data_IF_050175116246
#
_entry.id   IF_050175116246
#
_cell.length_a   1.000
_cell.length_b   1.000
_cell.length_c   1.000
_cell.angle_alpha   90.00
_cell.angle_beta   90.00
_cell.angle_gamma   90.00
#
_symmetry.space_group_name_H-M   'P 1'
#
loop_
_entity.id
_entity.type
_entity.pdbx_description
1 polymer ?
#
# COMPACT_ATOMS: atom_id res chain seq x y z
N UNK A 1 -28.26 17.03 -1.40
CA UNK A 1 -29.61 16.93 -1.98
C UNK A 1 -29.05 16.75 -3.35
N UNK A 2 -29.01 15.82 -3.76
CA UNK A 2 -28.91 15.10 -5.29
C UNK A 2 -30.29 16.16 -5.68
N UNK A 3 -30.92 17.08 -6.34
CA UNK A 3 -31.12 17.36 -7.43
C UNK A 3 -31.58 16.36 -8.39
N UNK A 4 -32.57 15.67 -8.24
CA UNK A 4 -33.18 14.90 -9.71
C UNK A 4 -33.27 16.05 -10.68
N UNK A 5 -32.44 16.45 -11.28
CA UNK A 5 -32.48 17.26 -12.59
C UNK A 5 -32.92 16.09 -13.48
N UNK A 6 -33.88 15.09 -13.59
CA UNK A 6 -34.76 15.06 -14.86
C UNK A 6 -34.57 15.90 -16.13
N UNK A 7 -33.55 15.68 -16.32
CA UNK A 7 -33.50 15.96 -17.98
C UNK A 7 -34.23 15.14 -19.13
N UNK A 8 -35.48 15.44 -19.29
CA UNK A 8 -35.59 14.98 -20.18
C UNK A 8 -35.28 14.85 -21.85
N UNK A 9 -35.82 13.80 -21.99
CA UNK A 9 -34.90 13.30 -23.46
C UNK A 9 -35.63 14.19 -24.88
N UNK A 10 -34.33 14.69 -25.34
CA UNK A 10 -34.42 14.29 -26.99
C UNK A 10 -33.09 13.78 -27.98
N UNK A 11 -32.84 13.02 -28.80
CA UNK A 11 -32.67 12.43 -29.74
C UNK A 11 -30.88 12.84 -30.24
N UNK A 12 -30.18 11.59 -30.33
CA UNK A 12 -29.18 11.64 -30.43
C UNK A 12 -28.37 10.44 -30.63
N UNK A 13 -28.97 9.39 -31.46
CA UNK A 13 -28.27 7.92 -31.84
C UNK A 13 -26.94 8.37 -33.03
N UNK A 14 -26.20 8.42 -32.43
CA UNK A 14 -24.96 8.14 -33.43
C UNK A 14 -24.25 6.79 -33.70
N UNK A 15 -24.53 5.78 -34.10
CA UNK A 15 -23.74 4.67 -34.48
C UNK A 15 -22.88 5.14 -35.53
N UNK A 16 -21.91 4.72 -35.60
CA UNK A 16 -20.72 4.70 -36.35
C UNK A 16 -20.22 3.90 -36.78
N UNK A 17 -20.35 2.67 -36.97
CA UNK A 17 -19.79 1.42 -37.48
C UNK A 17 -19.14 1.56 -38.74
N UNK A 18 -17.66 1.54 -38.64
CA UNK A 18 -16.89 1.68 -40.31
C UNK A 18 -16.17 0.25 -39.79
N UNK A 19 -15.73 -0.58 -40.29
CA UNK A 19 -14.93 -1.32 -40.54
C UNK A 19 -14.18 -1.11 -41.98
N UNK A 20 -13.03 -1.01 -41.05
CA UNK A 20 -11.79 -0.98 -42.32
C UNK A 20 -10.98 -1.84 -42.43
N UNK A 21 -10.92 -3.08 -43.71
CA UNK A 21 -10.03 -4.06 -43.22
C UNK A 21 -8.81 -3.28 -44.31
N UNK A 22 -7.56 -3.57 -43.83
CA UNK A 22 -6.36 -2.75 -44.59
C UNK A 22 -5.48 -4.57 -44.41
N UNK A 23 -5.69 -5.11 -45.91
CA UNK A 23 -4.77 -6.13 -46.32
C UNK A 23 -3.58 -5.59 -46.52
N UNK A 24 -2.36 -6.02 -45.69
CA UNK A 24 -1.20 -5.54 -45.97
C UNK A 24 -0.49 -6.55 -46.60
N UNK A 25 0.01 -6.77 -47.68
CA UNK A 25 0.51 -7.69 -48.36
C UNK A 25 2.18 -7.85 -47.94
N UNK A 26 2.24 -9.74 -48.05
CA UNK A 26 3.40 -9.93 -47.90
C UNK A 26 4.41 -9.70 -49.37
N UNK A 27 4.99 -9.58 -48.53
CA UNK A 27 6.97 -9.29 -49.67
C UNK A 27 7.79 -10.44 -49.29
N UNK A 28 8.46 -11.38 -50.03
CA UNK A 28 9.25 -12.57 -49.33
C UNK A 28 10.22 -11.93 -49.51
N UNK A 29 11.22 -11.88 -48.90
CA UNK A 29 12.98 -12.15 -49.31
C UNK A 29 13.20 -13.17 -48.70
N UNK A 30 14.68 -13.61 -49.00
CA UNK A 30 15.17 -14.50 -48.84
C UNK A 30 16.41 -15.62 -48.04
N UNK A 31 16.22 -16.66 -47.65
CA UNK A 31 16.69 -17.38 -46.57
C UNK A 31 18.24 -17.53 -47.05
N UNK A 32 19.09 -17.46 -45.83
CA UNK A 32 20.21 -17.93 -45.73
C UNK A 32 20.45 -19.57 -45.25
N UNK A 33 21.24 -20.41 -45.60
CA UNK A 33 21.60 -21.54 -45.45
C UNK A 33 21.97 -21.84 -43.53
N UNK A 34 21.61 -23.09 -43.36
CA UNK A 34 22.44 -23.75 -41.69
C UNK A 34 23.59 -24.14 -41.67
N UNK A 35 24.12 -23.49 -40.35
CA UNK A 35 25.63 -24.73 -40.20
C UNK A 35 25.08 -24.93 -38.68
N UNK A 36 24.65 -26.42 -38.66
CA UNK A 36 24.12 -26.97 -37.24
C UNK A 36 25.79 -27.11 -36.70
N UNK A 37 25.91 -27.00 -35.46
CA UNK A 37 27.15 -27.56 -34.68
C UNK A 37 26.25 -28.19 -33.69
N UNK A 38 26.72 -29.26 -33.14
CA UNK A 38 26.23 -30.65 -32.22
C UNK A 38 26.78 -30.05 -30.26
N UNK A 39 25.89 -29.96 -30.12
CA UNK A 39 26.35 -29.26 -28.58
C UNK A 39 25.72 -31.22 -28.27
N UNK A 40 27.07 -31.54 -27.36
CA UNK A 40 27.02 -32.88 -26.69
C UNK A 40 26.11 -33.00 -25.28
N UNK A 41 24.68 -33.49 -24.98
CA UNK A 41 24.47 -33.71 -23.82
C UNK A 41 25.21 -34.66 -23.18
N UNK A 42 25.61 -34.49 -22.07
CA UNK A 42 25.96 -34.79 -21.35
C UNK A 42 24.89 -35.20 -19.76
N UNK A 43 24.53 -36.14 -19.42
CA UNK A 43 23.70 -36.81 -18.06
C UNK A 43 24.37 -36.05 -16.65
N UNK A 44 23.84 -35.32 -16.56
CA UNK A 44 24.32 -34.92 -14.66
C UNK A 44 23.21 -35.49 -13.91
N UNK A 45 23.67 -36.53 -13.04
CA UNK A 45 22.72 -36.86 -11.94
C UNK A 45 22.23 -35.48 -10.89
N UNK A 46 21.16 -35.31 -10.51
CA UNK A 46 20.92 -34.23 -9.81
C UNK A 46 21.09 -35.40 -8.57
N UNK A 47 21.57 -34.77 -7.68
CA UNK A 47 21.56 -35.28 -6.09
C UNK A 47 20.36 -34.01 -5.92
N UNK A 48 19.59 -34.80 -4.78
CA UNK A 48 18.60 -33.76 -4.05
C UNK A 48 19.54 -33.00 -2.61
N UNK A 49 19.92 -31.50 -3.03
CA UNK A 49 20.18 -30.69 -2.52
C UNK A 49 19.39 -30.20 -1.35
N UNK A 50 19.65 -31.07 0.22
CA UNK A 50 18.63 -30.25 1.51
C UNK A 50 18.79 -28.43 1.20
N UNK A 51 17.73 -28.43 1.13
CA UNK A 51 17.87 -26.62 1.39
C UNK A 51 17.85 -26.56 2.83
N UNK A 52 18.99 -25.49 3.11
CA UNK A 52 18.60 -25.37 5.03
C UNK A 52 17.84 -23.95 5.05
N UNK A 53 16.76 -24.12 5.76
CA UNK A 53 15.91 -23.45 5.62
C UNK A 53 16.68 -22.15 6.33
N UNK A 54 16.69 -21.11 5.05
CA UNK A 54 17.07 -19.70 5.64
C UNK A 54 16.18 -19.15 6.68
N UNK A 55 17.64 -17.88 7.19
CA UNK A 55 16.72 -17.27 7.99
C UNK A 55 16.16 -16.09 7.38
N UNK A 56 14.73 -15.83 8.27
CA UNK A 56 13.72 -14.87 7.66
C UNK A 56 14.40 -13.22 7.45
N UNK A 57 14.74 -12.76 6.68
CA UNK A 57 15.25 -11.73 6.83
C UNK A 57 14.97 -10.83 7.28
N UNK A 58 15.49 -9.04 7.80
CA UNK A 58 14.47 -7.80 8.15
C UNK A 58 13.33 -7.82 7.89
N UNK A 59 11.84 -7.55 8.14
CA UNK A 59 10.88 -7.25 8.07
C UNK A 59 10.10 -7.86 7.14
N UNK A 60 11.05 -9.59 7.18
CA UNK A 60 9.91 -10.41 6.50
C UNK A 60 8.82 -11.01 7.29
N UNK A 61 7.94 -11.74 6.64
CA UNK A 61 7.06 -12.89 7.87
C UNK A 61 7.57 -13.09 8.49
N UNK A 62 7.01 -13.62 10.04
CA UNK A 62 7.57 -14.56 10.21
C UNK A 62 6.41 -16.04 11.23
N UNK A 63 5.27 -15.59 11.00
CA UNK A 63 4.55 -15.87 11.70
C UNK A 63 2.65 -15.22 11.36
N UNK A 64 1.83 -16.00 11.88
CA UNK A 64 0.62 -15.22 11.52
C UNK A 64 -0.48 -16.45 11.16
N UNK A 65 -1.92 -16.74 11.32
CA UNK A 65 -2.81 -17.88 10.91
C UNK A 65 -2.50 -17.89 9.26
N UNK A 66 -2.22 -19.06 9.18
CA UNK A 66 -2.04 -19.28 7.58
C UNK A 66 -0.90 -19.53 7.22
N UNK A 67 0.30 -18.63 7.78
CA UNK A 67 1.49 -18.52 7.25
C UNK A 67 2.41 -19.85 7.44
N UNK A 68 3.13 -20.45 6.27
CA UNK A 68 3.62 -22.09 6.35
C UNK A 68 4.78 -21.77 6.25
N UNK A 69 5.67 -21.93 7.15
CA UNK A 69 7.17 -21.71 7.02
C UNK A 69 8.30 -22.06 6.38
N UNK A 70 8.85 -20.63 5.39
CA UNK A 70 9.94 -21.31 4.34
C UNK A 70 11.14 -21.28 5.07
N UNK A 71 11.39 -20.52 6.78
CA UNK A 71 12.27 -20.62 7.00
C UNK A 71 12.47 -20.59 8.39
N UNK A 72 13.49 -20.86 9.45
CA UNK A 72 13.58 -21.48 10.88
C UNK A 72 13.90 -19.94 11.02
N UNK A 73 13.27 -19.38 12.45
CA UNK A 73 13.83 -17.91 12.34
C UNK A 73 13.91 -17.30 12.12
N UNK A 74 13.61 -15.38 12.69
CA UNK A 74 14.77 -14.39 12.34
C UNK A 74 15.93 -14.06 12.36
N UNK A 75 16.55 -13.75 11.53
CA UNK A 75 17.49 -13.32 11.45
C UNK A 75 18.24 -12.70 12.53
N UNK A 76 19.61 -13.30 13.27
CA UNK A 76 19.83 -12.47 14.46
C UNK A 76 19.85 -11.42 15.23
N UNK A 77 19.65 -10.76 14.41
CA UNK A 77 19.00 -9.11 14.80
C UNK A 77 18.00 -9.18 14.57
N UNK A 78 17.11 -9.27 14.56
CA UNK A 78 15.85 -9.74 14.31
C UNK A 78 14.66 -10.48 15.21
N UNK A 79 14.02 -9.93 16.06
CA UNK A 79 12.54 -10.73 16.79
C UNK A 79 11.24 -10.90 15.91
N UNK A 80 10.82 -12.19 16.06
CA UNK A 80 9.35 -11.86 15.22
C UNK A 80 8.33 -11.35 16.31
N UNK A 81 7.59 -10.21 15.67
CA UNK A 81 7.04 -9.74 16.24
C UNK A 81 5.40 -9.79 15.84
N UNK A 82 4.70 -10.02 16.61
CA UNK A 82 3.34 -10.24 16.04
C UNK A 82 2.40 -8.97 16.09
N UNK A 83 2.21 -8.61 15.23
CA UNK A 83 1.24 -7.57 14.64
C UNK A 83 -0.64 -7.74 15.05
N UNK A 84 -1.05 -7.82 14.20
CA UNK A 84 -2.06 -9.02 14.43
C UNK A 84 -2.53 -10.80 14.24
N UNK A 85 -3.51 -11.54 14.33
CA UNK A 85 -3.68 -12.96 14.12
C UNK A 85 -3.19 -13.59 13.23
N UNK A 86 -3.01 -12.48 11.94
CA UNK A 86 -3.19 -13.02 10.70
C UNK A 86 -1.04 -12.34 10.11
N UNK A 87 -0.15 -11.92 10.44
CA UNK A 87 0.48 -11.11 10.26
C UNK A 87 1.73 -11.16 11.93
N UNK A 88 2.64 -11.67 11.20
CA UNK A 88 3.86 -11.29 12.38
C UNK A 88 5.49 -10.92 11.51
N UNK A 89 5.65 -10.42 12.09
CA UNK A 89 7.22 -9.68 11.08
C UNK A 89 8.23 -9.98 12.16
N UNK A 90 9.66 -10.22 11.14
CA UNK A 90 11.01 -10.11 11.58
C UNK A 90 11.34 -8.32 12.11
N UNK A 91 11.71 -8.15 13.02
CA UNK A 91 11.68 -6.48 13.61
C UNK A 91 12.92 -6.14 14.06
N UNK A 92 13.82 -5.33 14.30
CA UNK A 92 15.32 -5.34 15.19
C UNK A 92 14.70 -5.51 16.35
N UNK A 93 15.65 -6.17 17.05
CA UNK A 93 16.12 -6.28 18.36
C UNK A 93 15.86 -5.38 19.24
N UNK A 94 15.10 -4.45 20.00
CA UNK A 94 15.49 -3.73 20.75
C UNK A 94 17.59 -3.81 21.25
N UNK A 95 18.14 -2.69 20.91
CA UNK A 95 19.39 -2.77 21.26
C UNK A 95 19.71 -2.33 22.82
N UNK A 96 19.59 -3.46 23.91
CA UNK A 96 20.11 -2.85 24.92
C UNK A 96 21.13 -2.37 25.17
N UNK A 97 20.84 -0.99 25.81
CA UNK A 97 21.89 0.36 25.79
C UNK A 97 22.81 -0.06 26.90
N UNK A 98 23.88 -0.51 26.63
CA UNK A 98 24.82 -1.21 27.38
C UNK A 98 24.86 0.33 28.53
N UNK A 99 24.84 -0.06 29.90
CA UNK A 99 24.90 0.41 30.90
C UNK A 99 26.75 0.66 31.32
N UNK A 100 27.62 1.20 30.74
CA UNK A 100 28.73 1.20 31.40
C UNK A 100 28.59 1.12 33.13
N UNK A 101 28.99 0.60 33.50
CA UNK A 101 29.63 -0.21 35.24
C UNK A 101 30.55 0.64 35.22
N UNK A 102 30.39 2.34 35.78
CA UNK A 102 32.07 2.35 36.28
C UNK A 102 32.04 1.89 37.40
N UNK A 103 32.88 0.78 38.07
CA UNK A 103 33.38 0.53 39.08
C UNK A 103 33.80 1.86 40.21
N UNK A 104 32.81 2.17 41.44
CA UNK A 104 33.68 2.76 42.21
C UNK A 104 33.10 2.22 43.85
N UNK A 105 34.07 2.16 44.41
CA UNK A 105 34.08 1.22 46.27
C UNK A 105 33.22 2.39 47.18
N UNK A 106 32.10 1.60 48.07
CA UNK A 106 31.44 2.27 48.83
C UNK A 106 31.85 3.32 50.05
N UNK A 107 31.38 4.21 49.85
CA UNK A 107 31.59 4.63 51.56
C UNK A 107 30.51 4.54 52.47
N UNK A 108 30.63 4.29 53.44
CA UNK A 108 29.53 4.15 54.85
C UNK A 108 28.83 5.10 54.91
N UNK A 109 27.84 5.21 55.04
CA UNK A 109 27.02 6.92 55.86
C UNK A 109 25.51 6.25 56.37
N UNK A 110 25.66 6.36 57.84
CA UNK A 110 24.21 6.40 58.06
C UNK A 110 23.22 7.20 58.31
N UNK A 111 21.69 6.87 57.69
CA UNK A 111 20.80 7.66 58.77
C UNK A 111 19.14 7.17 58.35
N UNK A 112 18.30 7.59 59.17
CA UNK A 112 17.64 6.70 59.76
C UNK A 112 15.88 7.04 59.07
N UNK A 113 15.06 6.00 59.47
CA UNK A 113 13.87 6.03 59.67
C UNK A 113 12.78 6.25 58.45
N UNK A 114 11.62 6.03 57.75
CA UNK A 114 10.92 5.31 58.57
C UNK A 114 10.12 4.33 57.91
N UNK A 115 9.72 2.99 58.34
CA UNK A 115 8.79 2.22 57.46
C UNK A 115 7.43 1.81 58.05
N UNK A 116 6.48 2.26 57.48
CA UNK A 116 5.33 1.77 57.12
C UNK A 116 4.82 0.53 56.98
N UNK A 117 4.53 -0.58 57.57
CA UNK A 117 3.99 -1.89 57.18
C UNK A 117 2.60 -2.25 57.50
N UNK A 118 2.03 -2.63 55.78
CA UNK A 118 0.70 -3.01 55.99
C UNK A 118 0.35 -4.42 55.55
N UNK A 119 0.71 -5.38 56.03
CA UNK A 119 -0.18 -6.86 55.93
C UNK A 119 -1.33 -6.90 55.35
N UNK A 120 -1.15 -7.85 53.87
CA UNK A 120 -2.94 -8.61 53.45
C UNK A 120 -2.85 -9.69 53.79
N UNK A 121 -4.08 -9.95 54.23
CA UNK A 121 -4.67 -10.94 55.33
C UNK A 121 -5.35 -12.12 53.87
N UNK A 122 -5.03 -12.90 54.14
CA UNK A 122 -6.07 -14.27 53.36
C UNK A 122 -6.90 -14.31 53.83
N UNK A 123 -8.59 -14.53 53.32
CA UNK A 123 -9.62 -15.04 54.42
C UNK A 123 -9.79 -15.71 53.02
N UNK A 124 -10.36 -17.35 53.75
CA UNK A 124 -11.07 -18.18 52.87
C UNK A 124 -12.70 -17.93 53.19
N UNK A 125 -13.08 -18.10 52.52
CA UNK A 125 -14.87 -18.93 52.70
C UNK A 125 -15.38 -19.59 52.00
N UNK A 126 -15.75 -20.44 52.71
CA UNK A 126 -16.54 -21.92 52.47
C UNK A 126 -17.91 -21.84 52.30
N UNK A 127 -18.18 -22.06 51.28
CA UNK A 127 -19.96 -21.88 50.73
C UNK A 127 -20.74 -23.66 50.75
N UNK A 128 -21.80 -24.09 51.18
CA UNK A 128 -22.01 -25.69 51.34
C UNK A 128 -22.83 -25.50 49.92
N UNK A 129 -22.49 -26.24 49.02
CA UNK A 129 -23.27 -27.35 47.72
C UNK A 129 -24.66 -28.00 48.23
N UNK A 130 -25.52 -27.61 47.94
CA UNK A 130 -26.84 -28.86 47.42
C UNK A 130 -27.21 -28.83 46.04
N UNK A 131 -27.50 -30.51 46.01
CA UNK A 131 -27.80 -30.79 44.83
C UNK A 131 -28.90 -30.73 44.06
N UNK A 132 -29.41 -30.23 43.36
CA UNK A 132 -30.96 -30.29 42.47
C UNK A 132 -30.47 -30.67 41.12
N UNK A 133 -31.02 -31.96 40.57
CA UNK A 133 -30.92 -32.26 39.52
C UNK A 133 -31.72 -31.89 38.51
N UNK A 134 -31.37 -31.54 37.34
CA UNK A 134 -31.82 -30.63 36.26
C UNK A 134 -31.47 -31.46 35.23
N UNK A 135 -32.76 -32.25 34.45
CA UNK A 135 -32.86 -32.93 33.19
C UNK A 135 -31.89 -31.68 31.94
N UNK A 136 -31.20 -32.96 31.35
CA UNK A 136 -30.07 -32.49 29.57
C UNK A 136 -31.70 -31.98 28.91
N UNK A 137 -31.87 -31.23 28.31
CA UNK A 137 -32.72 -30.84 27.24
C UNK A 137 -31.49 -30.06 26.10
N UNK A 138 -31.93 -30.53 25.17
CA UNK A 138 -31.58 -30.60 23.03
C UNK A 138 -30.63 -29.23 23.20
N UNK A 139 -29.35 -29.88 22.22
CA UNK A 139 -28.84 -28.88 21.29
C UNK A 139 -29.71 -27.71 21.17
N UNK A 140 -28.91 -26.75 21.07
CA UNK A 140 -29.33 -25.21 20.23
C UNK A 140 -27.85 -25.56 19.71
N UNK A 141 -27.53 -25.17 18.25
CA UNK A 141 -26.56 -24.97 17.35
C UNK A 141 -26.71 -23.28 18.30
N UNK A 142 -25.29 -23.12 18.46
CA UNK A 142 -24.30 -21.85 18.43
C UNK A 142 -24.11 -21.35 16.90
N UNK A 143 -24.33 -20.60 16.16
CA UNK A 143 -23.68 -19.84 15.03
C UNK A 143 -22.65 -19.93 15.21
N UNK A 144 -21.36 -21.08 14.37
CA UNK A 144 -20.35 -20.40 14.15
C UNK A 144 -20.37 -19.09 13.60
N UNK A 145 -18.97 -18.84 14.38
CA UNK A 145 -18.54 -17.57 14.24
C UNK A 145 -18.54 -17.08 12.44
N UNK A 146 -19.65 -15.84 12.01
CA UNK A 146 -19.69 -15.40 10.69
C UNK A 146 -18.19 -15.77 9.99
N UNK A 147 -17.94 -16.42 9.04
CA UNK A 147 -16.96 -16.41 8.34
C UNK A 147 -16.78 -14.66 7.90
N UNK A 148 -15.56 -14.23 8.64
CA UNK A 148 -15.27 -12.12 8.39
C UNK A 148 -15.16 -12.44 6.82
N UNK A 149 -16.28 -11.92 6.20
CA UNK A 149 -16.08 -11.27 4.59
C UNK A 149 -14.68 -10.79 4.44
N UNK A 150 -13.95 -11.73 3.69
CA UNK A 150 -12.46 -10.69 3.34
C UNK A 150 -12.80 -9.02 2.78
N UNK A 151 -12.09 -8.49 3.29
CA UNK A 151 -11.91 -6.97 2.49
C UNK A 151 -11.37 -7.00 1.22
N UNK A 152 -11.68 -6.40 0.23
CA UNK A 152 -10.65 -6.62 -1.46
C UNK A 152 -10.07 -4.64 -0.78
N UNK A 153 -9.37 -4.47 -1.01
CA UNK A 153 -8.10 -2.95 -1.02
C UNK A 153 -7.33 -3.15 -2.55
N UNK A 154 -8.34 -2.52 -3.27
CA UNK A 154 -8.05 -2.45 -5.11
C UNK A 154 -7.09 -1.20 -5.15
N UNK A 155 -5.98 -1.29 -4.98
CA UNK A 155 -5.13 0.35 -5.61
C UNK A 155 -4.54 0.42 -6.74
N UNK A 156 -4.37 1.32 -6.83
CA UNK A 156 -3.66 2.37 -8.30
C UNK A 156 -2.41 3.43 -7.84
N UNK A 157 -1.74 3.80 -8.79
CA UNK A 157 -0.64 4.38 -8.25
C UNK A 157 0.71 4.22 -8.81
N UNK A 158 1.79 5.36 -8.55
CA UNK A 158 2.88 5.13 -8.80
C UNK A 158 3.96 4.06 -8.19
N UNK A 159 5.27 4.44 -8.42
CA UNK A 159 6.19 4.15 -6.89
C UNK A 159 5.98 4.09 -5.45
N UNK A 160 5.39 5.23 -5.27
CA UNK A 160 5.20 5.60 -3.89
C UNK A 160 3.86 3.96 -3.18
N UNK A 161 3.34 3.55 -4.38
CA UNK A 161 2.06 2.70 -4.02
C UNK A 161 2.68 1.00 -4.65
N UNK A 162 3.61 0.88 -5.65
CA UNK A 162 3.73 -0.30 -5.95
C UNK A 162 4.22 -1.52 -5.52
N UNK A 163 3.68 -2.63 -5.12
CA UNK A 163 4.52 -3.47 -4.68
C UNK A 163 4.81 -4.67 -5.15
N UNK A 164 4.84 -4.47 -6.36
CA UNK A 164 5.48 -5.51 -7.55
C UNK A 164 4.19 -6.53 -7.88
N UNK A 165 2.93 -6.48 -7.67
CA UNK A 165 1.45 -7.50 -7.93
C UNK A 165 1.77 -7.28 -9.46
N UNK A 166 1.33 -9.07 -9.90
CA UNK A 166 1.47 -9.12 -11.18
C UNK A 166 -0.46 -10.02 -10.88
N UNK A 167 -1.30 -9.62 -11.57
CA UNK A 167 -2.78 -10.12 -11.34
C UNK A 167 -2.70 -11.23 -12.72
N UNK A 168 -1.89 -12.23 -13.10
CA UNK A 168 -1.63 -13.25 -13.38
C UNK A 168 -0.71 -14.43 -12.25
N UNK A 169 -0.02 -13.75 -11.50
CA UNK A 169 0.23 -14.04 -10.32
C UNK A 169 -0.39 -14.72 -9.28
N UNK A 170 0.17 -15.27 -8.18
CA UNK A 170 -0.66 -16.05 -7.31
C UNK A 170 -1.81 -14.98 -6.63
N UNK A 171 -2.86 -15.49 -6.25
CA UNK A 171 -3.79 -14.31 -6.18
C UNK A 171 -3.67 -13.88 -4.37
N UNK A 172 -4.27 -12.65 -4.10
CA UNK A 172 -4.40 -12.75 -2.71
C UNK A 172 -5.14 -13.42 -1.50
N UNK A 173 -4.13 -13.79 -0.50
CA UNK A 173 -5.00 -15.10 0.85
C UNK A 173 -4.67 -14.11 1.75
N UNK A 174 -5.15 -14.78 2.94
CA UNK A 174 -4.71 -14.88 4.11
C UNK A 174 -3.10 -14.99 4.84
N UNK A 175 -2.37 -16.04 4.07
CA UNK A 175 -1.01 -16.42 4.27
C UNK A 175 -0.27 -15.21 3.23
N UNK A 176 -1.17 -14.38 2.03
CA UNK A 176 -0.17 -13.46 1.46
C UNK A 176 -0.90 -12.28 1.28
N UNK A 177 -1.63 -11.88 1.86
CA UNK A 177 -2.40 -10.44 1.20
C UNK A 177 -2.32 -9.48 0.46
N UNK A 178 -1.09 -9.54 0.22
CA UNK A 178 -0.62 -9.44 -1.40
C UNK A 178 -0.32 -10.47 -2.85
N UNK A 179 -0.73 -11.25 -1.98
CA UNK A 179 -0.83 -12.67 -3.57
C UNK A 179 0.39 -13.06 -3.84
N UNK A 180 1.17 -12.03 -5.04
CA UNK A 180 2.73 -11.68 -5.31
C UNK A 180 2.83 -10.47 -4.99
N UNK A 181 4.47 -10.12 -5.14
CA UNK A 181 5.22 -11.16 -4.48
C UNK A 181 4.77 -11.62 -2.98
N UNK A 182 5.81 -12.09 -2.43
CA UNK A 182 5.42 -12.07 -0.59
C UNK A 182 5.87 -10.83 -0.35
N UNK A 183 4.53 -10.81 1.33
CA UNK A 183 4.50 -9.12 1.78
C UNK A 183 6.25 -8.88 2.13
N UNK A 184 7.33 -7.92 2.14
CA UNK A 184 6.40 -6.46 1.78
C UNK A 184 6.40 -6.21 0.17
N UNK A 185 6.92 -6.91 -0.49
CA UNK A 185 6.51 -6.47 -1.92
C UNK A 185 7.42 -5.99 -2.25
N UNK A 186 7.94 -5.99 -3.48
CA UNK A 186 8.79 -4.78 -4.06
C UNK A 186 8.51 -3.25 -4.38
N UNK A 187 8.93 -2.88 -3.03
CA UNK A 187 8.46 -1.35 -2.88
C UNK A 187 9.89 -0.45 -3.11
N UNK A 188 9.65 1.11 -3.12
CA UNK A 188 10.69 1.79 -3.01
C UNK A 188 10.40 3.01 -1.88
N UNK A 189 10.05 1.68 -0.64
CA UNK A 189 10.18 2.08 0.82
C UNK A 189 11.57 1.33 1.78
N UNK A 190 12.34 0.70 1.58
CA UNK A 190 12.91 -0.36 2.03
C UNK A 190 12.20 -0.98 2.98
N UNK A 191 10.89 -1.40 2.84
CA UNK A 191 10.21 -2.33 3.33
C UNK A 191 8.78 -2.51 2.99
N UNK A 192 7.68 -2.22 4.20
CA UNK A 192 6.05 -1.88 3.68
C UNK A 192 6.32 -0.25 3.40
N UNK A 193 5.20 -0.29 2.45
CA UNK A 193 4.87 0.71 2.15
C UNK A 193 3.28 0.99 2.72
N UNK A 194 2.89 2.39 2.09
CA UNK A 194 1.08 2.19 2.65
C UNK A 194 0.19 1.14 2.72
N UNK A 195 0.38 0.54 1.44
CA UNK A 195 -0.59 -0.54 0.98
C UNK A 195 -0.37 -1.42 1.37
N UNK A 196 0.98 -1.71 1.76
CA UNK A 196 1.52 -2.81 2.84
C UNK A 196 0.84 -2.69 4.30
N UNK A 197 0.88 -1.61 4.79
CA UNK A 197 0.61 -1.52 5.88
C UNK A 197 -0.38 -1.46 6.39
N UNK A 198 -1.58 -1.04 5.35
CA UNK A 198 -3.51 -1.17 4.72
C UNK A 198 -3.67 -2.56 5.33
N UNK A 199 -3.18 -3.62 4.81
CA UNK A 199 -3.00 -4.85 4.18
C UNK A 199 -2.66 -5.98 4.94
N UNK A 200 -1.88 -5.47 5.87
CA UNK A 200 -1.28 -6.53 6.80
C UNK A 200 -1.34 -5.82 8.38
N UNK A 201 -0.92 -4.61 9.04
CA UNK A 201 -0.08 -4.51 10.15
C UNK A 201 -1.58 -3.35 10.85
N UNK A 202 -2.36 -2.54 9.77
CA UNK A 202 -3.59 -1.37 10.19
C UNK A 202 -4.98 -1.70 9.55
N UNK A 203 -4.79 -3.50 9.61
CA UNK A 203 -6.42 -3.99 9.49
C UNK A 203 -6.76 -4.76 10.08
N UNK A 204 -8.34 -4.82 10.61
CA UNK A 204 -8.73 -5.28 12.08
C UNK A 204 -9.55 -6.47 11.00
N UNK A 205 -9.58 -6.38 10.29
CA UNK A 205 -9.82 -8.39 9.64
C UNK A 205 -9.53 -7.91 8.06
N UNK A 206 -9.70 -9.66 7.60
CA UNK A 206 -8.85 -9.60 6.32
C UNK A 206 -8.41 -9.26 5.43
N UNK A 207 -7.48 -8.09 4.89
CA UNK A 207 -7.83 -7.55 3.89
C UNK A 207 -6.89 -7.85 2.81
N UNK A 208 -7.17 -8.07 1.44
CA UNK A 208 -6.51 -8.84 0.63
C UNK A 208 -6.18 -7.66 -0.24
N UNK A 209 -4.98 -7.77 -1.27
CA UNK A 209 -5.16 -6.14 -1.79
C UNK A 209 -4.50 -6.70 -3.68
N UNK A 210 -5.08 -5.89 -4.18
CA UNK A 210 -4.99 -6.05 -5.40
C UNK A 210 -4.63 -4.74 -5.84
N UNK A 211 -3.31 -4.66 -5.72
CA UNK A 211 -2.86 -3.28 -6.45
C UNK A 211 -2.02 -3.66 -7.74
N UNK A 212 -2.46 -2.67 -8.35
CA UNK A 212 -2.22 -1.99 -9.73
C UNK A 212 -1.03 -1.04 -9.80
N UNK A 213 -0.48 -0.54 -8.94
CA UNK A 213 0.25 0.62 -8.85
C UNK A 213 1.58 0.14 -9.84
N UNK A 214 2.38 1.00 -10.48
CA UNK A 214 3.17 0.91 -11.28
C UNK A 214 4.39 2.06 -11.08
N UNK A 215 5.99 1.47 -11.52
CA UNK A 215 7.05 2.61 -11.15
C UNK A 215 6.87 3.58 -11.68
N UNK A 216 6.85 4.85 -11.46
CA UNK A 216 7.05 6.03 -12.42
C UNK A 216 5.91 5.97 -13.25
N UNK A 217 4.38 5.81 -12.96
CA UNK A 217 3.08 6.04 -13.61
C UNK A 217 2.86 7.79 -13.73
N UNK A 218 2.05 7.79 -15.06
CA UNK A 218 1.40 8.62 -14.94
C UNK A 218 0.61 8.57 -15.05
N UNK A 219 -0.75 10.08 -14.93
CA UNK A 219 -2.01 9.33 -15.03
C UNK A 219 -2.39 9.10 -16.25
N UNK A 220 -1.88 9.47 -17.68
CA UNK A 220 -2.11 9.38 -18.76
C UNK A 220 -0.48 9.47 -19.49
N UNK A 221 0.17 8.21 -20.02
CA UNK A 221 1.14 8.79 -20.54
C UNK A 221 1.16 9.37 -22.02
N UNK A 222 0.07 9.78 -22.69
CA UNK A 222 0.11 10.88 -23.49
C UNK A 222 0.07 11.96 -23.57
N UNK A 223 -0.33 12.08 -22.34
CA UNK A 223 0.20 13.83 -21.85
C UNK A 223 1.19 14.21 -20.92
N UNK A 224 1.60 13.29 -20.18
CA UNK A 224 2.84 13.11 -19.95
C UNK A 224 3.41 11.88 -19.85
N UNK A 225 4.52 12.16 -20.42
CA UNK A 225 5.57 10.59 -20.77
C UNK A 225 6.36 10.05 -19.48
N UNK A 226 5.89 8.99 -18.88
CA UNK A 226 7.06 8.52 -18.27
C UNK A 226 8.36 8.18 -18.79
N UNK A 227 9.05 7.74 -17.17
CA UNK A 227 10.69 8.22 -17.53
C UNK A 227 11.24 6.55 -18.85
N UNK A 228 10.13 5.68 -18.84
CA UNK A 228 10.35 4.29 -19.62
C UNK A 228 8.64 4.22 -20.68
N UNK A 229 9.23 3.34 -21.35
CA UNK A 229 7.94 3.12 -22.50
C UNK A 229 6.93 1.72 -21.76
N UNK A 230 7.59 0.99 -20.81
CA UNK A 230 7.26 -0.10 -20.32
C UNK A 230 6.79 0.27 -19.17
N UNK A 231 6.30 1.73 -18.20
CA UNK A 231 5.67 2.05 -17.43
C UNK A 231 4.24 1.96 -17.49
N UNK A 232 3.36 1.53 -16.91
CA UNK A 232 1.76 1.45 -16.71
C UNK A 232 1.30 2.53 -16.32
N UNK A 233 0.92 3.28 -16.91
CA UNK A 233 0.30 4.48 -17.01
C UNK A 233 -1.66 4.37 -16.23
N UNK A 234 -1.81 5.28 -14.83
CA UNK A 234 -3.13 4.97 -14.26
C UNK A 234 -4.23 4.22 -15.38
N UNK A 235 -4.42 5.15 -16.58
CA UNK A 235 -4.98 4.56 -17.90
C UNK A 235 -4.92 3.01 -17.96
N UNK A 236 -3.56 2.50 -18.23
CA UNK A 236 -3.17 1.18 -18.06
C UNK A 236 -3.32 -0.10 -17.23
N UNK A 237 -2.92 0.74 -15.68
CA UNK A 237 -3.26 0.16 -14.94
C UNK A 237 -5.20 -0.28 -14.53
N UNK A 238 -5.85 0.69 -14.88
CA UNK A 238 -7.14 0.49 -14.51
C UNK A 238 -7.54 -0.39 -15.92
N UNK A 239 -7.53 -0.25 -17.08
CA UNK A 239 -7.22 -1.16 -18.04
C UNK A 239 -6.86 -2.75 -17.43
N UNK A 240 -5.70 -3.08 -17.22
CA UNK A 240 -5.58 -4.09 -16.25
C UNK A 240 -6.85 -4.82 -15.32
N UNK A 241 -7.01 -3.43 -14.25
CA UNK A 241 -8.13 -4.28 -13.46
C UNK A 241 -9.41 -4.36 -14.54
N UNK A 242 -10.06 -3.59 -15.35
CA UNK A 242 -10.95 -4.45 -16.49
C UNK A 242 -10.94 -5.72 -17.11
N UNK A 243 -9.81 -5.80 -17.47
CA UNK A 243 -9.69 -7.41 -18.10
C UNK A 243 -9.29 -8.75 -17.21
N UNK A 244 -9.41 -8.23 -15.71
CA UNK A 244 -9.29 -9.04 -14.81
C UNK A 244 -10.50 -9.14 -13.64
N UNK A 245 -10.08 -8.52 -12.60
CA UNK A 245 -11.00 -8.80 -11.62
C UNK A 245 -12.06 -7.95 -11.39
N UNK A 246 -12.78 -6.82 -12.54
CA UNK A 246 -14.01 -6.22 -12.69
C UNK A 246 -14.62 -7.58 -12.92
N UNK A 247 -14.75 -8.16 -13.30
CA UNK A 247 -15.87 -9.43 -13.71
C UNK A 247 -16.30 -9.98 -12.27
N UNK A 248 -15.52 -9.70 -11.08
CA UNK A 248 -15.54 -10.43 -9.49
C UNK A 248 -15.86 -11.88 -9.96
N UNK A 249 -14.27 -11.96 -10.11
CA UNK A 249 -14.54 -13.79 -10.27
C UNK A 249 -14.10 -14.66 -8.89
N UNK A 250 -14.34 -15.59 -9.09
CA UNK A 250 -14.81 -16.87 -7.75
C UNK A 250 -13.61 -16.08 -6.61
N UNK A 251 -12.14 -16.17 -7.50
CA UNK A 251 -11.40 -15.63 -6.46
C UNK A 251 -11.24 -14.03 -6.06
N UNK A 252 -11.78 -13.14 -6.46
CA UNK A 252 -11.85 -11.79 -6.04
C UNK A 252 -13.40 -11.25 -6.21
N UNK A 253 -14.36 -11.54 -5.47
CA UNK A 253 -15.76 -11.50 -4.69
C UNK A 253 -15.98 -9.85 -4.60
N UNK A 254 -15.58 -9.04 -4.87
CA UNK A 254 -15.91 -8.35 -4.20
C UNK A 254 -16.97 -7.27 -4.99
N UNK A 255 -17.55 -6.35 -4.06
CA UNK A 255 -18.56 -5.31 -3.98
C UNK A 255 -19.14 -4.40 -3.69
N UNK A 256 -19.55 -3.15 -3.37
CA UNK A 256 -19.28 -1.87 -2.77
C UNK A 256 -19.66 -1.89 -1.02
N UNK A 257 -19.78 -2.94 -0.47
CA UNK A 257 -19.64 -3.11 0.69
C UNK A 257 -18.54 -3.44 1.14
N UNK A 258 -17.44 -4.83 0.31
CA UNK A 258 -16.25 -5.09 1.08
C UNK A 258 -15.40 -4.31 0.45
N UNK A 259 -15.14 -3.66 -0.61
CA UNK A 259 -14.57 -2.77 -1.21
C UNK A 259 -13.99 -1.49 -1.39
N UNK A 260 -12.76 -1.30 -1.61
CA UNK A 260 -12.01 0.46 -1.33
C UNK A 260 -10.81 0.29 -1.86
N UNK A 261 -11.46 1.21 -2.71
CA UNK A 261 -10.72 1.84 -4.39
C UNK A 261 -9.73 2.78 -3.78
N UNK A 262 -8.82 2.70 -4.06
CA UNK A 262 -7.53 3.71 -3.85
C UNK A 262 -6.54 4.36 -5.08
N UNK A 263 -6.42 5.39 -4.46
CA UNK A 263 -5.64 5.94 -5.93
C UNK A 263 -4.65 7.09 -5.28
N UNK A 264 -3.38 6.32 -5.58
CA UNK A 264 -1.95 7.46 -5.00
C UNK A 264 -1.15 7.35 -6.29
N UNK A 265 -1.54 8.79 -7.06
CA UNK A 265 -0.85 8.93 -8.21
C UNK A 265 -0.64 10.67 -8.72
N UNK A 266 0.35 10.96 -9.37
CA UNK A 266 0.16 12.73 -9.96
C UNK A 266 1.94 12.85 -9.48
N UNK A 267 2.34 12.09 -8.55
CA UNK A 267 3.72 12.68 -8.42
C UNK A 267 5.19 12.67 -9.56
N UNK A 268 4.81 11.93 -10.37
CA UNK A 268 5.48 12.08 -11.73
C UNK A 268 4.74 13.20 -12.77
N UNK A 269 3.43 13.13 -12.75
CA UNK A 269 2.53 14.26 -13.27
C UNK A 269 3.32 15.61 -13.44
N UNK A 270 2.99 15.58 -12.07
CA UNK A 270 3.82 16.95 -11.36
C UNK A 270 5.43 16.91 -11.70
N UNK A 271 6.20 16.04 -11.00
CA UNK A 271 7.31 15.77 -11.33
C UNK A 271 8.03 16.04 -12.69
N UNK A 272 7.05 15.73 -13.57
CA UNK A 272 7.75 15.81 -15.26
C UNK A 272 6.96 17.42 -15.43
N UNK A 273 6.58 17.84 -14.74
CA UNK A 273 5.58 19.54 -15.27
C UNK A 273 6.22 20.62 -14.32
N UNK A 274 6.53 20.69 -13.01
CA UNK A 274 6.47 21.70 -12.12
C UNK A 274 7.01 22.76 -12.93
N UNK A 275 7.60 22.46 -13.56
CA UNK A 275 8.59 24.10 -14.10
C UNK A 275 7.74 24.61 -15.42
N UNK A 276 6.82 24.51 -15.34
CA UNK A 276 5.68 24.87 -16.81
C UNK A 276 4.99 26.37 -15.97
N UNK A 277 5.18 27.34 -17.18
CA UNK A 277 4.03 28.87 -16.91
C UNK A 277 2.44 28.31 -16.26
N UNK A 278 2.01 29.06 -15.37
CA UNK A 278 1.30 28.80 -14.89
C UNK A 278 -0.23 28.86 -16.09
N UNK A 279 -0.49 29.84 -16.86
CA UNK A 279 -1.56 29.01 -18.27
C UNK A 279 -1.26 27.51 -18.71
N UNK A 280 -0.12 26.91 -19.26
CA UNK A 280 0.29 25.79 -19.47
C UNK A 280 0.08 24.67 -18.65
N UNK A 281 0.91 25.13 -17.01
CA UNK A 281 0.08 24.03 -15.93
C UNK A 281 -1.13 23.72 -15.71
N UNK A 282 -1.79 24.67 -15.97
CA UNK A 282 -3.30 24.97 -15.65
C UNK A 282 -4.14 24.53 -16.95
N UNK A 283 -3.87 24.34 -18.03
CA UNK A 283 -4.11 23.49 -19.39
C UNK A 283 -3.99 21.96 -19.18
N UNK A 284 -2.79 22.04 -18.80
CA UNK A 284 -2.45 20.40 -18.42
C UNK A 284 -2.70 19.94 -17.63
N UNK A 285 -3.06 19.97 -16.23
CA UNK A 285 -3.72 19.91 -14.99
C UNK A 285 -5.11 19.37 -15.09
N UNK A 286 -5.74 20.66 -15.80
CA UNK A 286 -7.31 20.28 -16.62
C UNK A 286 -7.62 19.04 -17.00
N UNK A 287 -6.03 18.69 -18.18
CA UNK A 287 -6.61 17.02 -19.06
C UNK A 287 -6.34 16.12 -18.06
N UNK A 288 -5.03 16.38 -17.05
CA UNK A 288 -4.93 15.15 -16.44
C UNK A 288 -5.83 14.75 -15.66
N UNK A 289 -6.31 15.30 -14.95
CA UNK A 289 -7.60 15.50 -14.33
C UNK A 289 -8.92 14.89 -15.09
N UNK A 290 -9.44 15.31 -16.22
CA UNK A 290 -10.06 14.61 -16.83
C UNK A 290 -9.70 13.59 -17.35
N UNK A 291 -8.85 12.64 -17.84
CA UNK A 291 -8.06 11.50 -17.82
C UNK A 291 -8.38 10.87 -16.59
N UNK A 292 -8.21 11.43 -14.76
CA UNK A 292 -7.90 10.66 -13.87
C UNK A 292 -9.24 10.27 -13.55
N UNK A 293 -10.12 11.44 -13.94
CA UNK A 293 -11.76 11.42 -13.23
C UNK A 293 -12.62 10.42 -14.33
N UNK A 294 -12.12 10.26 -15.88
CA UNK A 294 -13.05 9.49 -16.35
C UNK A 294 -12.43 8.15 -16.45
N UNK A 295 -11.09 7.83 -15.42
CA UNK A 295 -10.96 6.11 -15.08
C UNK A 295 -11.64 5.87 -13.67
N UNK A 296 -12.12 6.42 -12.72
CA UNK A 296 -12.43 6.41 -11.80
C UNK A 296 -13.75 6.34 -11.96
N UNK A 297 -14.15 6.73 -13.45
CA UNK A 297 -15.88 6.84 -13.75
C UNK A 297 -15.68 5.39 -14.27
N UNK A 298 -14.71 4.90 -14.69
CA UNK A 298 -14.40 3.27 -15.37
C UNK A 298 -14.76 1.99 -13.94
N UNK A 299 -13.94 2.85 -12.96
CA UNK A 299 -14.13 2.14 -11.78
C UNK A 299 -15.39 2.10 -11.40
N UNK A 300 -16.46 2.78 -10.80
CA UNK A 300 -17.84 3.58 -10.42
C UNK A 300 -18.91 2.47 -11.77
N UNK A 301 -18.42 2.32 -12.76
CA UNK A 301 -19.57 1.77 -13.82
C UNK A 301 -19.20 -0.03 -13.61
N UNK A 302 -17.88 -0.50 -13.42
CA UNK A 302 -17.62 -1.61 -12.65
C UNK A 302 -18.21 -2.16 -11.28
N UNK A 303 -18.72 -0.83 -10.66
CA UNK A 303 -19.29 -1.41 -9.64
C UNK A 303 -18.57 -0.71 -8.07
N UNK A 304 -17.68 -0.21 -8.10
CA UNK A 304 -16.94 0.40 -7.13
C UNK A 304 -17.83 1.73 -6.28
N UNK A 305 -17.46 1.40 -5.20
CA UNK A 305 -18.81 2.65 -4.52
C UNK A 305 -17.81 3.22 -3.22
N UNK A 306 -16.28 2.77 -2.99
CA UNK A 306 -15.86 3.95 -2.03
C UNK A 306 -14.86 3.86 -2.48
N UNK A 307 -14.24 5.36 -2.61
CA UNK A 307 -12.82 5.53 -2.77
C UNK A 307 -12.12 6.42 -1.95
N UNK A 308 -11.24 6.51 -1.77
CA UNK A 308 -10.00 7.06 -1.17
C UNK A 308 -8.87 7.47 -2.36
N UNK A 309 -8.73 9.23 -2.45
CA UNK A 309 -7.85 9.17 -3.34
C UNK A 309 -6.88 10.16 -2.16
N UNK A 310 -5.35 10.11 -2.83
CA UNK A 310 -4.36 10.90 -2.11
C UNK A 310 -3.76 11.69 -3.24
N UNK A 311 -3.24 13.17 -2.36
CA UNK A 311 -3.24 13.99 -3.02
C UNK A 311 -1.38 13.89 -3.58
N UNK A 312 -1.23 14.57 -4.55
CA UNK A 312 0.10 14.50 -4.81
C UNK A 312 1.88 13.92 -3.72
N UNK A 313 2.41 13.42 -3.78
CA UNK A 313 3.24 13.60 -2.88
C UNK A 313 4.12 15.21 -2.58
N UNK A 314 4.27 15.79 -1.52
CA UNK A 314 4.76 16.82 -1.05
C UNK A 314 6.13 16.85 -1.67
N UNK A 315 6.59 16.52 -3.47
CA UNK A 315 8.05 16.03 -3.47
C UNK A 315 9.29 17.22 -3.48
N UNK A 316 8.82 18.61 -2.65
CA UNK A 316 9.56 19.38 -1.99
C UNK A 316 10.24 19.07 -0.85
N UNK A 317 9.40 18.27 -0.12
CA UNK A 317 10.33 17.79 0.80
C UNK A 317 11.69 16.42 0.41
N UNK A 318 11.98 16.52 -0.93
CA UNK A 318 12.57 15.46 -1.10
C UNK A 318 14.32 15.77 -1.14
N UNK A 319 14.90 14.65 -0.31
CA UNK A 319 16.62 15.32 -0.32
C UNK A 319 16.92 15.96 -2.06
N UNK A 320 16.33 15.69 -3.08
CA UNK A 320 16.31 15.82 -4.03
C UNK A 320 15.89 17.14 -4.58
N UNK A 321 15.04 17.58 -4.19
CA UNK A 321 14.56 18.81 -4.65
C UNK A 321 15.02 19.85 -3.94
N UNK A 322 15.42 19.75 -2.43
CA UNK A 322 16.25 20.32 -1.47
C UNK A 322 17.34 21.03 -2.42
N UNK A 323 18.34 19.98 -2.80
CA UNK A 323 19.25 19.97 -3.31
C UNK A 323 19.36 21.03 -4.56
N UNK A 324 18.10 21.03 -5.32
CA UNK A 324 17.90 21.83 -6.41
C UNK A 324 18.13 23.31 -5.86
N UNK A 325 17.71 23.57 -5.16
CA UNK A 325 17.66 24.79 -4.15
C UNK A 325 15.66 25.55 -4.10
N UNK A 326 16.14 26.86 -3.45
CA UNK A 326 14.81 27.32 -2.76
C UNK A 326 13.79 27.53 -3.79
N UNK A 327 14.62 27.90 -4.90
CA UNK A 327 13.71 28.71 -6.25
C UNK A 327 12.55 27.03 -6.77
N UNK A 328 13.38 26.31 -7.18
CA UNK A 328 12.54 24.72 -6.96
C UNK A 328 11.41 24.62 -6.15
N UNK A 329 12.19 24.27 -4.92
CA UNK A 329 11.49 24.07 -3.78
C UNK A 329 9.61 24.88 -3.49
N UNK A 330 10.00 26.11 -3.82
CA UNK A 330 9.25 27.28 -4.09
C UNK A 330 8.02 27.09 -5.25
N UNK A 331 8.90 26.60 -6.37
CA UNK A 331 8.02 26.28 -7.79
C UNK A 331 7.42 24.85 -7.83
N UNK A 332 7.78 23.61 -7.17
CA UNK A 332 6.69 22.56 -7.06
C UNK A 332 6.00 23.23 -6.09
N UNK A 333 5.97 23.94 -5.23
CA UNK A 333 4.34 23.67 -3.69
C UNK A 333 3.47 24.59 -4.53
N UNK A 334 3.94 25.24 -5.42
CA UNK A 334 2.58 26.25 -6.54
C UNK A 334 2.10 25.30 -6.92
N UNK A 335 2.63 24.15 -7.50
CA UNK A 335 2.61 22.88 -8.88
C UNK A 335 1.80 22.12 -7.94
N UNK A 336 2.12 21.76 -6.94
CA UNK A 336 1.36 20.59 -6.18
C UNK A 336 0.28 20.89 -5.60
N UNK A 337 0.35 22.38 -5.25
CA UNK A 337 -1.02 22.72 -4.25
C UNK A 337 -2.10 22.69 -5.86
N UNK A 338 -2.15 23.10 -7.10
CA UNK A 338 -2.62 23.48 -8.11
C UNK A 338 -3.35 22.16 -8.29
N UNK A 339 -2.37 21.27 -8.58
CA UNK A 339 -2.32 19.35 -8.67
C UNK A 339 -3.83 19.50 -7.41
N UNK A 340 -3.46 19.42 -6.26
CA UNK A 340 -4.27 19.10 -5.13
C UNK A 340 -5.01 19.85 -5.00
N UNK A 341 -5.45 20.72 -5.50
CA UNK A 341 -6.78 21.71 -5.37
C UNK A 341 -7.70 21.21 -6.78
N UNK A 342 -7.40 20.66 -7.79
CA UNK A 342 -8.06 20.23 -8.86
C UNK A 342 -8.42 18.87 -8.42
N UNK A 343 -7.48 18.03 -8.03
CA UNK A 343 -8.07 17.06 -7.37
C UNK A 343 -9.10 16.52 -6.11
N UNK A 344 -9.32 17.66 -5.48
CA UNK A 344 -10.03 17.91 -4.35
C UNK A 344 -11.58 18.40 -5.15
N UNK A 345 -11.58 19.65 -6.19
CA UNK A 345 -12.56 20.06 -7.01
C UNK A 345 -13.40 18.67 -7.93
N UNK A 346 -12.96 18.05 -8.68
CA UNK A 346 -13.28 17.11 -9.30
C UNK A 346 -13.48 15.95 -8.26
N UNK A 347 -12.84 15.45 -7.64
CA UNK A 347 -13.65 14.30 -6.68
C UNK A 347 -14.94 14.93 -6.13
N UNK A 348 -15.19 16.27 -5.94
CA UNK A 348 -16.40 17.09 -5.46
C UNK A 348 -17.72 16.76 -6.16
N UNK A 349 -17.28 17.06 -7.53
CA UNK A 349 -17.97 17.19 -8.94
C UNK A 349 -18.61 15.57 -9.46
N UNK A 350 -17.28 14.55 -8.95
CA UNK A 350 -17.34 13.18 -9.25
C UNK A 350 -18.82 12.44 -8.51
N UNK A 351 -18.97 13.04 -6.66
CA UNK A 351 -19.45 12.38 -6.27
C UNK A 351 -21.06 13.04 -6.05
N UNK A 352 -21.07 14.34 -6.76
CA UNK A 352 -22.52 15.18 -6.86
C UNK A 352 -23.11 14.10 -8.36
N UNK A 353 -22.18 13.92 -9.11
CA UNK A 353 -22.95 12.94 -10.38
C UNK A 353 -23.36 11.53 -9.84
N UNK A 354 -22.36 11.22 -8.92
CA UNK A 354 -22.45 9.51 -8.84
C UNK A 354 -22.67 9.17 -7.21
N UNK A 355 -24.25 9.43 -7.03
CA UNK A 355 -24.21 9.98 -5.42
C UNK A 355 -24.65 8.42 -4.85
N UNK A 356 -24.46 7.56 -5.23
CA UNK A 356 -23.62 6.47 -4.23
C UNK A 356 -23.14 5.79 -3.82
N UNK A 357 -22.12 6.23 -4.25
CA UNK A 357 -20.28 6.99 -3.88
C UNK A 357 -19.89 7.54 -2.87
N UNK A 358 -18.97 6.94 -2.10
CA UNK A 358 -18.71 7.51 -1.15
C UNK A 358 -17.37 7.69 -1.41
N UNK A 359 -16.45 8.96 -1.42
CA UNK A 359 -15.61 9.24 -1.53
C UNK A 359 -14.77 10.39 -0.78
N UNK A 360 -13.00 10.02 -0.52
CA UNK A 360 -12.00 11.00 0.19
C UNK A 360 -11.00 11.18 -0.20
N UNK A 361 -11.01 12.67 -0.13
CA UNK A 361 -9.73 12.63 -0.15
C UNK A 361 -8.69 12.95 0.65
N UNK A 362 -7.44 11.75 0.99
CA UNK A 362 -6.48 12.33 1.85
C UNK A 362 -5.34 13.19 1.68
N UNK A 363 -5.38 14.06 2.44
CA UNK A 363 -3.84 15.21 2.50
C UNK A 363 -2.87 14.37 3.00
N UNK A 364 -1.77 14.84 1.73
CA UNK A 364 -0.40 13.81 1.85
C UNK A 364 0.70 14.83 2.33
N UNK A 365 0.03 15.92 2.37
CA UNK A 365 1.41 17.10 3.08
C UNK A 365 1.63 16.95 4.25
N UNK A 366 0.64 16.59 5.39
CA UNK A 366 0.55 16.35 6.49
C UNK A 366 1.39 14.99 7.22
N UNK A 367 0.90 13.96 6.34
CA UNK A 367 1.86 12.71 6.98
C UNK A 367 4.09 12.83 6.75
N UNK A 368 3.89 13.69 5.29
CA UNK A 368 5.04 14.01 5.35
C UNK A 368 5.94 15.24 6.02
N UNK A 369 5.04 16.70 6.36
CA UNK A 369 5.35 17.79 7.06
C UNK A 369 5.59 16.80 8.64
N UNK A 370 4.86 15.90 9.19
CA UNK A 370 5.05 15.42 10.44
C UNK A 370 6.43 14.90 10.69
N UNK A 371 7.01 14.06 9.81
CA UNK A 371 8.13 13.86 10.02
C UNK A 371 9.41 14.52 9.56
N UNK A 372 8.94 14.85 8.74
CA UNK A 372 10.05 16.12 8.47
C UNK A 372 10.49 17.33 9.22
N UNK A 373 8.97 17.54 9.98
CA UNK A 373 9.52 18.58 11.41
C UNK A 373 10.16 17.58 12.51
N UNK A 374 10.03 16.09 12.81
CA UNK A 374 10.58 15.63 14.48
C UNK A 374 10.84 14.42 13.54
N UNK A 375 12.23 14.65 12.84
CA UNK A 375 13.05 13.65 12.11
C UNK A 375 13.18 11.97 13.12
N UNK A 376 14.02 12.83 14.39
CA UNK A 376 14.35 11.83 15.35
C UNK A 376 13.28 10.99 16.08
N UNK A 377 11.91 11.28 16.08
CA UNK A 377 10.63 10.85 16.91
C UNK A 377 10.75 9.72 15.79
N UNK A 378 10.78 9.73 14.81
CA UNK A 378 10.88 8.70 13.45
C UNK A 378 12.01 7.88 13.51
N UNK A 379 13.30 7.79 13.48
CA UNK A 379 14.23 7.02 13.88
C UNK A 379 15.21 7.26 12.96
N UNK A 380 15.06 8.66 12.39
CA UNK A 380 15.79 9.63 11.78
C UNK A 380 16.84 10.13 12.00
N UNK A 381 18.14 10.87 11.80
CA UNK A 381 19.19 11.76 12.32
C UNK A 381 18.70 13.23 11.76
N UNK A 382 17.87 12.87 10.68
CA UNK A 382 17.99 14.85 9.82
C UNK A 382 16.69 14.38 9.00
N UNK A 383 16.15 15.48 8.57
CA UNK A 383 14.65 15.78 7.60
C UNK A 383 15.67 15.09 6.26
N UNK A 384 16.47 15.00 5.68
CA UNK A 384 17.07 14.98 4.12
C UNK A 384 18.03 13.47 4.36
N UNK A 385 18.44 13.03 5.10
CA UNK A 385 18.91 11.68 5.13
C UNK A 385 17.85 10.68 4.46
N UNK A 386 19.13 9.82 3.83
CA UNK A 386 18.02 8.69 3.20
C UNK A 386 19.22 7.50 2.69
N UNK A 387 18.48 6.33 2.79
CA UNK A 387 19.24 4.84 2.52
C UNK A 387 18.13 3.94 2.46
N UNK A 388 18.88 2.78 1.56
CA UNK A 388 18.18 1.82 1.11
C UNK A 388 17.53 0.94 2.45
N UNK A 389 18.00 1.21 3.20
CA UNK A 389 17.11 0.41 4.54
C UNK A 389 15.66 1.04 4.69
N UNK A 390 15.33 1.77 4.31
CA UNK A 390 14.39 2.84 4.19
C UNK A 390 13.79 2.96 5.85
N UNK A 391 15.01 2.67 6.63
CA UNK A 391 14.14 2.70 8.14
C UNK A 391 14.83 3.80 9.15
N UNK A 392 16.34 3.67 9.00
CA UNK A 392 17.05 4.55 9.91
C UNK A 392 17.52 6.03 8.88
N UNK A 393 16.37 5.94 8.10
CA UNK A 393 16.25 7.77 7.10
C UNK A 393 14.56 7.73 7.12
N UNK A 394 14.28 8.84 6.95
CA UNK A 394 13.30 9.31 6.38
C UNK A 394 12.86 8.79 5.17
N UNK A 395 13.73 8.83 4.15
CA UNK A 395 13.61 8.82 3.13
C UNK A 395 14.69 7.20 2.46
N UNK A 396 14.20 6.63 1.88
CA UNK A 396 15.07 5.40 1.01
C UNK A 396 15.75 5.71 0.01
N UNK A 397 15.36 6.19 -0.83
CA UNK A 397 16.60 7.05 -1.77
C UNK A 397 16.33 8.56 -1.64
N UNK A 398 16.90 9.10 -2.50
CA UNK A 398 16.91 10.55 -2.35
C UNK A 398 15.52 11.36 -2.84
N UNK A 399 14.49 10.15 -3.30
CA UNK A 399 13.24 10.70 -3.53
C UNK A 399 11.87 10.34 -2.82
N UNK A 400 11.99 9.19 -2.63
CA UNK A 400 10.85 8.01 -2.01
C UNK A 400 11.38 7.86 -0.81
N UNK A 401 9.91 7.80 0.08
CA UNK A 401 9.82 8.41 1.44
C UNK A 401 9.90 6.41 1.71
N UNK A 402 11.09 6.57 3.33
CA UNK A 402 10.79 5.58 3.98
C UNK A 402 9.65 4.66 4.44
N UNK A 403 9.56 3.77 5.27
CA UNK A 403 9.37 3.06 5.87
C UNK A 403 8.04 4.08 6.90
N UNK A 404 8.83 5.03 7.46
CA UNK A 404 8.10 5.81 8.54
C UNK A 404 7.20 6.43 7.97
N UNK A 405 7.32 7.65 7.08
CA UNK A 405 6.33 8.05 5.98
C UNK A 405 5.50 7.38 5.58
N UNK A 406 5.70 6.20 4.97
CA UNK A 406 4.46 5.04 4.38
C UNK A 406 3.87 5.03 5.44
N UNK A 407 3.86 4.72 6.60
CA UNK A 407 3.66 4.30 7.72
C UNK A 407 2.25 5.84 8.18
N UNK A 408 2.69 6.48 8.36
CA UNK A 408 2.16 8.05 8.11
C UNK A 408 0.54 7.99 7.77
N UNK A 409 1.54 7.71 6.22
CA UNK A 409 0.32 7.62 4.83
C UNK A 409 -0.63 7.36 5.22
N UNK A 410 -0.32 5.41 5.68
CA UNK A 410 -1.22 4.50 5.55
C UNK A 410 -2.02 4.84 6.94
N UNK A 411 -1.46 5.46 8.15
CA UNK A 411 -2.40 6.40 9.55
C UNK A 411 -3.25 6.92 8.63
N UNK A 412 -3.25 7.99 7.40
CA UNK A 412 -4.13 9.04 7.53
C UNK A 412 -4.93 8.71 6.74
N UNK A 413 -4.80 7.35 5.61
CA UNK A 413 -5.82 6.64 4.90
C UNK A 413 -6.96 5.77 5.42
N UNK A 414 -5.83 5.20 6.85
CA UNK A 414 -6.89 4.43 8.14
C UNK A 414 -8.19 5.17 8.37
N UNK A 415 -7.74 6.87 9.12
CA UNK A 415 -8.54 7.33 9.52
C UNK A 415 -9.81 8.12 8.68
N UNK A 416 -9.18 8.26 7.40
CA UNK A 416 -10.03 8.49 6.31
C UNK A 416 -11.32 7.51 6.22
N UNK A 417 -11.16 6.25 6.44
CA UNK A 417 -12.22 5.01 6.34
C UNK A 417 -12.08 4.62 6.81
N UNK A 418 -12.45 4.64 8.46
CA UNK A 418 -12.03 3.91 9.69
C UNK A 418 -12.76 2.56 10.03
N UNK A 419 -14.05 2.36 9.02
CA UNK A 419 -14.65 1.67 9.02
C UNK A 419 -14.41 0.31 7.87
N UNK A 420 -13.33 0.70 7.57
CA UNK A 420 -12.85 -0.48 6.57
C UNK A 420 -11.42 -1.26 7.16
N UNK A 421 -10.89 -0.43 7.53
CA UNK A 421 -9.26 -1.33 7.88
C UNK A 421 -9.41 -1.31 9.51
#
# INVERSE_FOLDING_TARGET
MCNNVYLDGSSGVFRVGLSIILRATFSSGPTPRSTMAALKLGLMALAPALAAAADIPLWGQCGGIGWQSAGSACTSVATCTSYNDYYYQCVPKPTSAVVVTTSTKPVTVSATTTSKASTSTTLSTSIKISSTSIKSTSSSSVPAPSATTAKYFISFGDSYSQTGFDINGSKPSSSNPLGNPALPGWTASGGLNWVGFLASQLNTSLTLSYNFASGGATTNASLVTPFAPTVLSFVDQVAQFSSSIASRPAYAPWNSENSLFAVWIGVNDVGNSWWLGESEMNALYGKIMDSYFGRLQVLYEAGARNFVLLGAAPIYYTPLMIDEGASTVATQKVAIAKYNSLLASRLEAFLEVNCDATGKLVDTVAPFEKAVKNPTAYGAPDATCYNEDGVSCLWFNNYHPGVQIQKLVAQAVKSAFAGFF
#
